data_IF_280401609694
#
_entry.id   IF_280401609694
#
_cell.length_a   1.000
_cell.length_b   1.000
_cell.length_c   1.000
_cell.angle_alpha   90.00
_cell.angle_beta   90.00
_cell.angle_gamma   90.00
#
_symmetry.space_group_name_H-M   'P 1'
#
loop_
_entity.id
_entity.type
_entity.pdbx_description
1 polymer ?
#
# COMPACT_ATOMS: atom_id res chain seq x y z
N UNK A 1 -28.17 50.28 41.87
CA UNK A 1 -27.87 49.24 43.01
C UNK A 1 -27.91 47.91 42.30
N UNK A 2 -26.29 47.26 42.05
CA UNK A 2 -25.54 46.70 43.15
C UNK A 2 -26.17 45.74 43.95
N UNK A 3 -25.81 44.65 43.31
CA UNK A 3 -25.55 43.59 44.02
C UNK A 3 -24.46 42.39 43.24
N UNK A 4 -23.32 42.60 43.60
CA UNK A 4 -22.47 41.32 42.93
C UNK A 4 -22.70 39.89 43.75
N UNK A 5 -22.33 38.99 43.16
CA UNK A 5 -22.02 37.59 43.61
C UNK A 5 -20.56 36.70 42.88
N UNK A 6 -19.54 37.44 43.45
CA UNK A 6 -18.42 36.89 43.26
C UNK A 6 -18.22 35.06 44.27
N UNK A 7 -17.66 34.56 44.23
CA UNK A 7 -16.72 32.93 44.80
C UNK A 7 -16.35 32.21 43.70
N UNK A 8 -14.73 32.31 42.98
CA UNK A 8 -13.22 31.67 43.69
C UNK A 8 -13.27 29.97 43.56
N UNK A 9 -12.89 29.95 42.22
CA UNK A 9 -11.87 29.66 42.38
C UNK A 9 -11.12 28.07 43.30
N UNK A 10 -10.56 26.94 42.46
CA UNK A 10 -9.66 26.24 43.09
C UNK A 10 -8.85 25.40 41.71
N UNK A 11 -7.66 26.07 41.58
CA UNK A 11 -6.55 25.72 40.61
C UNK A 11 -5.54 24.14 41.20
N UNK A 12 -5.06 23.60 40.12
CA UNK A 12 -3.57 22.86 40.07
C UNK A 12 -3.39 21.76 41.48
N UNK A 13 -2.36 20.78 40.66
CA UNK A 13 -1.25 20.90 39.78
C UNK A 13 -0.99 20.27 38.95
N UNK A 14 -0.03 20.82 38.13
CA UNK A 14 0.97 20.20 37.18
C UNK A 14 1.99 18.64 37.94
N UNK A 15 2.13 18.05 36.58
CA UNK A 15 2.83 16.84 37.23
C UNK A 15 3.94 16.79 35.81
N UNK A 16 5.05 16.89 35.70
CA UNK A 16 6.48 16.96 35.33
C UNK A 16 7.03 16.00 34.42
N UNK A 17 7.71 16.09 33.90
CA UNK A 17 8.46 16.07 32.78
C UNK A 17 9.46 14.92 33.43
N UNK A 18 10.21 13.84 32.54
CA UNK A 18 11.83 13.19 32.34
C UNK A 18 11.65 11.70 31.36
N UNK A 19 12.52 12.41 30.49
CA UNK A 19 13.70 12.04 30.44
C UNK A 19 14.27 11.00 30.71
N UNK A 20 14.55 9.67 29.50
CA UNK A 20 15.50 8.46 29.50
C UNK A 20 17.02 9.11 29.35
N UNK A 21 17.67 7.91 29.63
CA UNK A 21 18.72 7.89 29.58
C UNK A 21 19.92 6.24 29.25
N UNK A 22 19.96 6.38 28.29
CA UNK A 22 21.51 5.51 28.03
C UNK A 22 21.04 3.84 27.36
N UNK A 23 22.03 3.08 27.04
CA UNK A 23 23.32 3.80 26.19
C UNK A 23 24.02 2.90 25.55
N UNK A 24 23.98 2.80 23.88
CA UNK A 24 25.11 2.50 23.29
C UNK A 24 25.45 0.51 23.00
N UNK A 25 25.43 0.84 21.62
CA UNK A 25 26.46 -0.10 20.96
C UNK A 25 26.44 0.13 19.71
N UNK A 26 27.62 0.11 19.57
CA UNK A 26 28.36 1.09 18.02
C UNK A 26 29.07 0.00 17.50
N UNK A 27 29.34 0.09 16.27
CA UNK A 27 30.48 -0.62 14.85
C UNK A 27 29.52 -1.27 14.73
N UNK A 28 29.63 -2.01 12.91
CA UNK A 28 30.84 -1.67 11.99
C UNK A 28 30.99 -3.24 11.15
N UNK A 29 30.42 -3.36 10.00
CA UNK A 29 31.42 -3.99 9.00
C UNK A 29 30.11 -4.27 7.96
N UNK A 30 30.91 -3.86 6.95
CA UNK A 30 30.34 -4.66 5.09
C UNK A 30 31.26 -6.04 4.62
N UNK A 31 30.97 -6.48 3.45
CA UNK A 31 30.51 -7.95 2.82
C UNK A 31 31.83 -8.17 2.52
N UNK A 32 31.65 -9.73 2.48
CA UNK A 32 32.91 -10.50 2.16
C UNK A 32 31.92 -11.22 0.98
N UNK A 33 32.84 -11.27 0.10
CA UNK A 33 32.12 -11.88 -1.40
C UNK A 33 32.45 -13.35 -1.75
N UNK A 34 31.94 -14.09 -3.02
CA UNK A 34 32.75 -14.99 -2.64
C UNK A 34 32.76 -15.00 -4.59
N UNK A 35 33.80 -15.47 -5.33
CA UNK A 35 33.83 -16.46 -6.74
C UNK A 35 34.35 -17.50 -6.15
N UNK A 36 34.95 -17.99 -6.41
CA UNK A 36 35.74 -18.52 -7.45
C UNK A 36 35.02 -19.24 -8.84
N UNK A 37 35.84 -19.33 -9.94
CA UNK A 37 35.97 -19.19 -11.09
C UNK A 37 36.43 -21.15 -11.35
N UNK A 38 35.69 -22.18 -12.45
CA UNK A 38 36.81 -22.58 -13.45
C UNK A 38 36.27 -23.81 -14.36
N UNK A 39 36.71 -23.62 -15.47
CA UNK A 39 36.39 -24.58 -16.69
C UNK A 39 37.33 -25.75 -16.59
N UNK A 40 37.50 -27.10 -17.58
CA UNK A 40 37.45 -27.39 -18.92
C UNK A 40 36.95 -28.22 -19.65
N UNK A 41 36.74 -28.72 -20.63
CA UNK A 41 36.66 -29.21 -22.03
C UNK A 41 36.93 -31.28 -21.59
N UNK A 42 36.05 -31.69 -22.24
CA UNK A 42 36.64 -32.50 -24.15
C UNK A 42 35.95 -33.32 -24.22
N UNK A 43 35.50 -33.65 -25.28
CA UNK A 43 35.41 -35.23 -26.40
C UNK A 43 33.98 -35.61 -26.63
N UNK A 44 33.80 -35.84 -27.58
CA UNK A 44 32.71 -36.43 -28.22
C UNK A 44 32.09 -37.57 -28.48
N UNK A 45 31.07 -37.98 -29.19
CA UNK A 45 31.29 -39.39 -30.33
C UNK A 45 29.60 -38.96 -30.90
N UNK A 46 29.68 -39.20 -32.31
CA UNK A 46 28.63 -39.02 -33.38
C UNK A 46 27.79 -40.24 -33.03
N UNK A 47 26.42 -40.21 -33.67
CA UNK A 47 25.42 -41.17 -34.53
C UNK A 47 24.28 -40.66 -34.83
N UNK A 48 24.06 -41.59 -36.15
CA UNK A 48 23.13 -41.42 -36.95
C UNK A 48 21.64 -41.66 -37.18
N UNK A 49 20.77 -41.32 -37.85
CA UNK A 49 19.83 -41.86 -38.48
C UNK A 49 18.47 -42.26 -37.26
N UNK A 50 17.39 -41.87 -37.34
CA UNK A 50 16.84 -42.07 -39.11
C UNK A 50 14.95 -41.46 -39.04
N UNK A 51 15.17 -40.96 -40.29
CA UNK A 51 13.58 -40.24 -40.61
C UNK A 51 12.12 -41.58 -40.44
N UNK A 52 10.84 -40.85 -39.85
CA UNK A 52 9.63 -41.71 -39.77
C UNK A 52 8.50 -40.58 -40.02
N UNK A 53 8.30 -40.33 -41.00
CA UNK A 53 7.14 -39.74 -41.30
C UNK A 53 5.84 -40.15 -41.19
N UNK A 54 4.69 -40.26 -40.44
CA UNK A 54 3.11 -40.66 -40.37
C UNK A 54 2.80 -39.55 -40.55
N UNK A 55 1.55 -39.33 -41.31
CA UNK A 55 0.54 -38.39 -41.94
C UNK A 55 -0.77 -38.36 -40.98
N UNK A 56 -1.80 -37.13 -41.53
CA UNK A 56 -2.86 -36.43 -40.82
C UNK A 56 -3.82 -37.44 -40.21
N UNK A 57 -4.42 -37.27 -38.99
CA UNK A 57 -5.90 -37.41 -38.94
C UNK A 57 -6.24 -35.90 -38.41
N UNK A 58 -7.91 -35.13 -39.64
CA UNK A 58 -7.96 -34.08 -38.82
C UNK A 58 -8.75 -34.23 -37.66
N UNK A 59 -8.46 -34.36 -36.42
CA UNK A 59 -8.96 -34.57 -35.49
C UNK A 59 -9.74 -32.78 -35.32
N UNK A 60 -10.99 -32.67 -35.68
CA UNK A 60 -11.63 -31.30 -35.62
C UNK A 60 -11.40 -30.61 -34.45
N UNK A 61 -10.38 -29.93 -33.97
CA UNK A 61 -10.01 -28.58 -32.66
C UNK A 61 -11.29 -28.07 -32.65
N UNK A 62 -12.39 -28.46 -31.77
CA UNK A 62 -13.40 -27.63 -31.41
C UNK A 62 -12.53 -26.30 -30.83
N UNK A 63 -12.86 -25.11 -31.34
CA UNK A 63 -12.24 -24.14 -30.54
C UNK A 63 -12.29 -23.62 -29.19
N UNK A 64 -11.78 -24.29 -28.29
CA UNK A 64 -12.16 -24.01 -27.05
C UNK A 64 -11.76 -22.22 -27.02
N UNK A 65 -12.99 -21.55 -27.12
CA UNK A 65 -12.81 -20.15 -26.23
C UNK A 65 -11.76 -20.09 -25.56
N UNK A 66 -10.65 -19.37 -25.68
CA UNK A 66 -9.70 -18.64 -24.43
C UNK A 66 -10.38 -17.96 -23.69
N UNK A 67 -10.88 -18.92 -22.34
CA UNK A 67 -11.19 -17.78 -21.06
C UNK A 67 -10.63 -17.23 -20.92
N UNK A 68 -10.94 -15.79 -21.00
CA UNK A 68 -9.57 -14.84 -20.44
C UNK A 68 -9.19 -15.01 -19.01
N UNK A 69 -7.86 -15.30 -18.36
CA UNK A 69 -7.29 -15.89 -17.69
C UNK A 69 -7.87 -14.62 -16.67
N UNK A 70 -8.49 -14.68 -15.35
CA UNK A 70 -9.14 -13.66 -14.53
C UNK A 70 -7.49 -13.78 -13.70
N UNK A 71 -7.80 -11.86 -13.64
CA UNK A 71 -6.75 -11.23 -12.62
C UNK A 71 -6.25 -11.69 -11.42
N UNK A 72 -5.35 -11.54 -11.55
CA UNK A 72 -4.66 -12.36 -10.46
C UNK A 72 -4.11 -10.98 -9.26
N UNK A 73 -4.62 -11.00 -8.03
CA UNK A 73 -4.48 -10.00 -6.80
C UNK A 73 -2.62 -10.12 -6.50
N UNK A 74 -2.15 -8.83 -6.54
CA UNK A 74 -0.39 -9.29 -6.15
C UNK A 74 -0.21 -9.32 -4.56
N UNK A 75 -1.68 -9.28 -3.63
CA UNK A 75 -1.41 -9.49 -2.64
C UNK A 75 -2.71 -10.85 -1.39
N UNK A 76 -2.55 -11.08 -0.50
CA UNK A 76 -3.63 -11.69 -0.47
C UNK A 76 -4.29 -11.21 0.37
N UNK A 77 -5.82 -11.11 0.17
CA UNK A 77 -7.42 -10.41 0.31
C UNK A 77 -7.42 -10.80 1.46
N UNK A 78 -7.92 -9.79 2.43
CA UNK A 78 -7.97 -9.72 3.95
C UNK A 78 -9.63 -9.15 3.97
N UNK A 79 -10.29 -10.28 4.86
CA UNK A 79 -11.83 -10.19 5.22
C UNK A 79 -12.01 -9.73 6.32
N UNK A 80 -11.24 -9.22 7.20
CA UNK A 80 -11.47 -8.76 8.53
C UNK A 80 -10.41 -7.18 8.49
N UNK A 81 -11.08 -6.22 8.66
CA UNK A 81 -9.89 -4.74 9.62
C UNK A 81 -9.64 -5.02 10.63
N UNK A 82 -7.76 -5.00 10.32
CA UNK A 82 -7.66 -5.41 11.76
C UNK A 82 -7.57 -3.56 12.71
N UNK A 83 -7.35 -3.79 14.14
CA UNK A 83 -7.20 -3.17 15.40
C UNK A 83 -6.64 -1.75 14.55
N UNK A 84 -5.76 -2.55 13.96
CA UNK A 84 -4.68 -1.15 13.75
C UNK A 84 -5.13 -0.53 12.64
N UNK A 85 -5.61 -0.89 11.91
CA UNK A 85 -6.22 -0.44 10.45
C UNK A 85 -7.17 0.66 11.18
N UNK A 86 -8.22 -0.02 11.87
CA UNK A 86 -9.09 0.90 12.52
C UNK A 86 -8.72 1.76 13.11
N UNK A 87 -7.68 2.13 13.82
CA UNK A 87 -6.87 2.88 14.50
C UNK A 87 -6.23 4.41 13.70
N UNK A 88 -6.03 3.87 12.68
CA UNK A 88 -5.16 5.19 11.39
C UNK A 88 -6.12 5.24 10.99
N UNK A 89 -7.85 4.44 10.36
CA UNK A 89 -9.01 5.55 9.86
C UNK A 89 -9.42 6.40 10.31
N UNK A 90 -9.18 5.97 12.19
CA UNK A 90 -10.27 6.78 13.10
C UNK A 90 -8.94 8.30 13.16
N UNK A 91 -7.95 8.29 13.04
CA UNK A 91 -6.70 9.31 12.91
C UNK A 91 -6.89 9.92 11.70
N UNK A 92 -7.21 9.47 10.56
CA UNK A 92 -7.36 9.74 8.70
C UNK A 92 -8.94 10.83 9.13
N UNK A 93 -10.14 10.50 10.12
CA UNK A 93 -11.25 10.84 9.62
C UNK A 93 -11.04 12.48 11.11
N UNK A 94 -10.61 12.39 12.20
CA UNK A 94 -10.30 12.94 13.14
C UNK A 94 -9.25 14.00 13.20
N UNK A 95 -7.91 13.53 12.03
CA UNK A 95 -6.89 14.81 12.32
C UNK A 95 -7.40 15.65 11.03
N UNK A 96 -6.56 17.20 11.15
CA UNK A 96 -6.75 18.19 10.52
C UNK A 96 -5.78 17.84 9.07
N UNK A 97 -6.21 16.94 7.92
CA UNK A 97 -5.45 16.72 6.75
C UNK A 97 -5.92 17.29 5.68
N UNK A 98 -5.22 17.83 4.54
CA UNK A 98 -6.12 18.80 4.07
C UNK A 98 -5.58 18.34 2.23
N UNK A 99 -6.35 18.28 1.28
CA UNK A 99 -5.56 17.95 -0.11
C UNK A 99 -5.18 19.13 -1.01
N UNK A 100 -4.25 18.94 -1.11
CA UNK A 100 -3.27 20.26 -2.15
C UNK A 100 -3.42 19.76 -3.34
N UNK A 101 -3.04 18.94 -4.31
CA UNK A 101 -3.21 18.38 -5.43
C UNK A 101 -3.73 17.16 -5.41
N UNK A 102 -4.97 17.12 -6.84
CA UNK A 102 -5.28 15.50 -7.05
C UNK A 102 -4.86 15.76 -8.45
N UNK A 103 -4.25 14.34 -9.20
CA UNK A 103 -3.37 14.29 -10.51
C UNK A 103 -3.94 12.91 -11.08
N UNK A 104 -5.22 13.04 -11.95
CA UNK A 104 -5.14 11.63 -12.33
C UNK A 104 -4.35 11.45 -13.50
N UNK A 105 -3.26 10.44 -12.95
CA UNK A 105 -2.56 9.74 -14.08
C UNK A 105 -2.96 8.95 -15.27
N UNK A 106 -3.56 7.73 -14.85
CA UNK A 106 -4.16 7.23 -15.85
C UNK A 106 -5.62 6.20 -15.15
N UNK A 107 -6.54 5.34 -15.71
CA UNK A 107 -7.50 4.80 -15.24
C UNK A 107 -7.13 4.04 -13.73
N UNK A 108 -6.25 3.58 -13.41
CA UNK A 108 -5.71 2.90 -12.52
C UNK A 108 -5.02 3.00 -11.66
N UNK A 109 -4.67 4.81 -12.00
CA UNK A 109 -3.27 5.61 -11.16
C UNK A 109 -3.89 6.76 -11.17
N UNK A 110 -3.80 7.18 -9.49
CA UNK A 110 -4.24 8.51 -8.83
C UNK A 110 -2.91 8.92 -8.11
N UNK A 111 -2.73 10.26 -8.57
CA UNK A 111 -1.30 10.68 -7.56
C UNK A 111 -2.12 12.34 -6.39
N UNK A 112 -1.82 11.85 -5.50
CA UNK A 112 -2.52 12.78 -4.45
C UNK A 112 -1.55 13.42 -3.18
N UNK A 113 -1.29 14.35 -3.37
CA UNK A 113 -0.51 15.22 -2.36
C UNK A 113 -1.18 16.16 -1.71
N UNK A 114 -1.02 15.89 -0.18
CA UNK A 114 -1.97 16.00 1.17
C UNK A 114 -1.15 16.96 1.65
N UNK A 115 -1.41 17.96 3.11
CA UNK A 115 -0.83 18.26 4.20
C UNK A 115 -1.12 17.96 5.19
N UNK A 116 -0.29 17.29 6.35
CA UNK A 116 -0.62 16.12 7.57
C UNK A 116 -0.78 17.60 8.85
N UNK A 117 -0.66 17.50 9.82
CA UNK A 117 -1.57 18.50 10.80
C UNK A 117 -0.53 19.28 11.42
N UNK A 118 0.98 18.55 11.26
CA UNK A 118 2.15 19.22 11.71
C UNK A 118 2.02 20.28 10.23
N UNK A 119 1.91 20.50 8.97
CA UNK A 119 2.05 21.04 7.78
C UNK A 119 3.52 20.29 7.36
N UNK A 120 3.45 18.80 7.11
CA UNK A 120 4.37 17.99 6.63
C UNK A 120 3.41 17.58 5.52
N UNK A 121 4.45 17.88 4.07
CA UNK A 121 3.50 17.72 2.68
C UNK A 121 4.01 16.07 2.41
N UNK A 122 3.18 15.04 2.23
CA UNK A 122 3.32 13.57 2.23
C UNK A 122 2.29 13.63 0.46
N UNK A 123 2.89 12.27 -0.10
CA UNK A 123 2.64 12.10 -1.70
C UNK A 123 1.32 10.33 -1.42
N UNK A 124 0.51 10.79 -1.92
CA UNK A 124 0.01 9.43 -1.84
C UNK A 124 -0.35 9.34 -3.27
N UNK A 125 -0.03 7.56 -3.72
CA UNK A 125 -0.36 6.97 -4.97
C UNK A 125 -1.34 6.04 -4.84
N UNK A 126 -2.79 6.23 -5.15
CA UNK A 126 -3.44 4.83 -5.14
C UNK A 126 -3.35 4.40 -6.50
N UNK A 127 -2.87 3.10 -6.63
CA UNK A 127 -2.78 2.20 -7.57
C UNK A 127 -2.78 0.43 -7.44
N UNK A 128 -2.73 -0.35 -8.05
CA UNK A 128 -3.02 -1.79 -7.98
C UNK A 128 -2.17 -2.00 -6.51
N UNK A 129 -0.54 -1.21 -6.00
CA UNK A 129 -0.02 -1.14 -4.78
C UNK A 129 -0.64 0.52 -4.31
N UNK A 130 -1.09 0.62 -3.26
CA UNK A 130 -1.23 1.53 -2.45
C UNK A 130 -0.29 2.61 -2.23
N UNK A 131 0.88 3.27 -2.13
CA UNK A 131 1.71 3.93 -2.33
C UNK A 131 1.83 5.75 -1.26
N UNK A 132 2.39 5.62 0.09
CA UNK A 132 2.75 7.01 0.34
C UNK A 132 4.47 7.26 1.14
N UNK A 133 5.03 8.01 0.64
CA UNK A 133 5.93 8.38 1.13
C UNK A 133 6.38 8.70 2.83
N UNK A 134 5.11 8.38 3.94
CA UNK A 134 5.07 8.70 5.07
C UNK A 134 6.29 7.89 6.32
N UNK A 135 6.82 7.95 7.04
CA UNK A 135 7.17 7.00 7.72
C UNK A 135 6.46 6.01 8.41
N UNK A 136 4.98 6.29 8.66
CA UNK A 136 4.19 4.69 8.87
C UNK A 136 4.27 3.94 7.75
N UNK A 137 4.19 4.37 6.65
CA UNK A 137 4.26 3.60 5.53
C UNK A 137 5.45 3.08 5.30
N UNK A 138 6.41 3.71 5.26
CA UNK A 138 8.13 2.93 5.25
C UNK A 138 8.03 1.76 6.12
N UNK A 139 7.09 1.56 7.25
CA UNK A 139 7.53 0.52 7.90
C UNK A 139 6.64 -0.53 7.56
N UNK A 140 6.21 -0.39 6.60
CA UNK A 140 5.38 -1.68 6.10
C UNK A 140 3.72 -2.04 5.87
N UNK A 141 2.84 -0.61 6.64
CA UNK A 141 1.74 -0.44 6.70
C UNK A 141 0.84 0.34 6.37
N UNK A 142 -0.05 -0.01 6.08
CA UNK A 142 -0.91 1.29 5.46
C UNK A 142 -1.24 2.31 6.32
N UNK A 143 -1.14 3.35 6.32
CA UNK A 143 -0.92 4.58 7.00
C UNK A 143 -2.20 5.39 6.72
N UNK A 144 -2.59 5.91 7.74
CA UNK A 144 -3.74 7.45 8.16
C UNK A 144 -3.38 8.28 6.62
N UNK A 145 -2.68 8.31 6.12
CA UNK A 145 -2.80 8.95 4.72
C UNK A 145 -3.65 8.40 3.48
N UNK A 146 -3.42 7.30 3.35
CA UNK A 146 -4.13 6.78 2.34
C UNK A 146 -5.61 6.38 3.01
N UNK A 147 -5.58 6.37 4.15
CA UNK A 147 -6.91 6.35 4.61
C UNK A 147 -7.69 7.36 4.43
N UNK A 148 -6.99 8.80 4.63
CA UNK A 148 -7.99 9.85 4.25
C UNK A 148 -7.86 9.70 2.80
N UNK A 149 -7.49 9.72 2.10
CA UNK A 149 -7.37 9.51 0.45
C UNK A 149 -8.38 8.90 0.46
N UNK A 150 -8.71 7.54 0.62
CA UNK A 150 -10.32 6.24 0.57
C UNK A 150 -11.46 7.48 1.07
N UNK A 151 -11.53 7.82 2.22
CA UNK A 151 -12.18 7.74 3.06
C UNK A 151 -12.98 9.18 2.80
N UNK A 152 -11.81 10.02 2.52
CA UNK A 152 -12.30 11.77 2.44
C UNK A 152 -12.23 12.08 0.87
N UNK A 153 -11.16 11.85 -0.06
CA UNK A 153 -10.67 12.28 -0.88
C UNK A 153 -11.58 11.51 -2.23
N UNK A 154 -11.80 9.93 -2.31
CA UNK A 154 -12.49 9.34 -2.77
C UNK A 154 -13.80 8.71 -3.02
N UNK A 155 -14.45 8.98 -1.58
CA UNK A 155 -15.64 9.06 -0.92
C UNK A 155 -15.73 7.47 -0.61
N UNK A 156 -14.61 6.43 -0.29
CA UNK A 156 -14.84 5.18 -0.39
C UNK A 156 -15.40 4.47 1.13
N UNK A 157 -16.80 4.09 1.16
CA UNK A 157 -17.56 3.85 2.16
C UNK A 157 -16.36 3.26 3.20
N UNK A 158 -16.95 3.42 4.15
CA UNK A 158 -15.86 3.15 5.44
C UNK A 158 -15.79 1.10 6.02
N UNK A 159 -16.93 0.64 5.40
CA UNK A 159 -17.59 -0.42 5.80
C UNK A 159 -16.69 -1.17 4.61
N UNK A 160 -16.20 -0.76 3.20
CA UNK A 160 -15.76 -1.39 2.31
C UNK A 160 -14.62 -2.35 2.76
N UNK A 161 -14.63 -3.46 2.39
CA UNK A 161 -13.28 -4.26 2.46
C UNK A 161 -11.88 -3.93 1.45
N UNK A 162 -11.80 -3.09 0.52
CA UNK A 162 -10.99 -2.24 0.04
C UNK A 162 -10.20 -1.42 0.45
N UNK A 163 -10.55 -0.47 1.37
CA UNK A 163 -9.85 0.79 2.11
C UNK A 163 -8.59 -0.18 2.96
N UNK A 164 -8.75 -1.28 3.39
CA UNK A 164 -7.60 -1.84 3.84
C UNK A 164 -6.93 -3.31 3.31
N UNK A 165 -7.14 -2.92 1.67
CA UNK A 165 -5.96 -3.56 0.98
C UNK A 165 -4.73 -3.60 0.82
N UNK A 166 -3.74 -4.59 0.66
CA UNK A 166 -2.05 -4.16 0.21
C UNK A 166 -2.45 -3.89 -1.44
N UNK A 167 -3.34 -4.74 -1.89
CA UNK A 167 -3.37 -4.86 -3.35
C UNK A 167 -4.57 -4.55 -3.64
N UNK A 168 -5.08 -3.75 -4.88
CA UNK A 168 -6.68 -3.91 -5.64
C UNK A 168 -5.97 -4.09 -7.15
N UNK A 169 -7.57 -4.60 -8.04
CA UNK A 169 -7.05 -5.41 -8.84
C UNK A 169 -7.69 -3.66 -9.76
N UNK A 170 -8.16 -4.40 -10.85
CA UNK A 170 -8.12 -3.32 -11.84
C UNK A 170 -9.72 -2.79 -11.91
N UNK A 171 -10.81 -3.43 -11.72
CA UNK A 171 -12.53 -3.53 -11.84
C UNK A 171 -12.66 -2.29 -10.08
N UNK A 172 -11.24 -2.79 -8.70
CA UNK A 172 -11.43 -2.65 -7.75
C UNK A 172 -11.23 -0.98 -7.98
N UNK A 173 -10.10 -0.86 -8.55
CA UNK A 173 -9.49 0.77 -8.79
C UNK A 173 -10.94 1.78 -9.60
N UNK A 174 -11.01 0.96 -10.90
CA UNK A 174 -12.34 1.67 -11.52
C UNK A 174 -13.44 1.73 -10.32
N UNK A 175 -14.05 1.49 -9.39
CA UNK A 175 -14.67 1.26 -8.55
C UNK A 175 -14.55 2.29 -7.89
N UNK A 176 -13.25 2.58 -7.15
CA UNK A 176 -13.07 3.41 -6.11
C UNK A 176 -12.62 4.48 -6.84
N UNK A 177 -12.23 5.08 -7.89
CA UNK A 177 -12.31 6.33 -9.00
C UNK A 177 -13.77 6.59 -9.23
N UNK A 178 -14.43 5.94 -9.82
CA UNK A 178 -16.21 6.55 -10.21
C UNK A 178 -16.81 6.91 -8.94
N UNK A 179 -16.44 6.22 -7.83
CA UNK A 179 -17.46 6.58 -6.50
C UNK A 179 -17.66 7.95 -6.25
N UNK A 180 -16.52 9.23 -6.52
CA UNK A 180 -16.47 10.47 -6.70
C UNK A 180 -16.78 11.58 -7.87
N UNK A 181 -17.46 11.24 -8.92
CA UNK A 181 -18.16 11.69 -9.34
C UNK A 181 -19.44 12.79 -9.34
N UNK A 182 -19.05 13.70 -8.80
CA UNK A 182 -19.78 14.32 -7.89
C UNK A 182 -19.27 16.29 -9.07
#
# INVERSE_FOLDING_TARGET
MASTNSTQQREQPVGTESETPGRETSLNEQPAGTGPVEAPSIGGATNENNNGEREARPAKKKKKSKKSKAEKRLARFKTCCSLLNRKRMIRAEQQRIYLIERNKINDLREKFVIVGPAGNVYTVTIAHLPDCNCPDFMKGFLCKHIFFVYLKVLGVNRDSTLIYQKALLSKELRSIFTSNTV
#
